data_IF_034743288122
#
_entry.id   IF_034743288122
#
_cell.length_a   1.000
_cell.length_b   1.000
_cell.length_c   1.000
_cell.angle_alpha   90.00
_cell.angle_beta   90.00
_cell.angle_gamma   90.00
#
_symmetry.space_group_name_H-M   'P 1'
#
loop_
_entity.id
_entity.type
_entity.pdbx_description
1 polymer ?
#
# COMPACT_ATOMS: atom_id res chain seq x y z
N UNK A 1 14.86 11.98 -11.91
CA UNK A 1 14.25 12.76 -11.00
C UNK A 1 12.53 11.70 -11.25
N UNK A 2 12.73 11.35 -9.68
CA UNK A 2 11.82 10.69 -8.88
C UNK A 2 10.40 10.96 -9.26
N UNK A 3 10.70 11.90 -8.92
CA UNK A 3 9.03 12.99 -9.08
C UNK A 3 8.06 12.80 -10.63
N UNK A 4 9.34 12.20 -11.62
CA UNK A 4 7.95 12.17 -12.69
C UNK A 4 8.19 10.84 -13.60
N UNK A 5 8.20 9.81 -12.20
CA UNK A 5 7.74 8.21 -12.77
C UNK A 5 7.08 8.03 -11.39
N UNK A 6 6.01 7.03 -11.19
CA UNK A 6 5.48 6.52 -10.29
C UNK A 6 6.20 4.69 -10.24
N UNK A 7 6.18 4.69 -9.01
CA UNK A 7 7.07 2.93 -9.25
C UNK A 7 5.94 1.99 -8.96
N UNK A 8 4.55 2.11 -8.72
CA UNK A 8 3.81 1.54 -9.46
C UNK A 8 2.74 2.50 -9.04
N UNK A 9 1.63 2.23 -10.41
CA UNK A 9 0.80 2.89 -10.70
C UNK A 9 -0.44 2.85 -9.48
N UNK A 10 -0.99 3.80 -8.76
CA UNK A 10 -2.28 3.67 -7.91
C UNK A 10 -2.92 2.98 -8.47
N UNK A 11 -3.99 2.05 -7.60
CA UNK A 11 -4.72 0.96 -7.84
C UNK A 11 -5.36 0.81 -6.52
N UNK A 12 -6.25 -0.21 -6.80
CA UNK A 12 -6.94 -1.07 -5.32
C UNK A 12 -6.30 -2.51 -6.06
N UNK A 13 -6.48 -3.76 -4.87
CA UNK A 13 -5.78 -4.76 -4.94
C UNK A 13 -7.52 -5.57 -5.18
N UNK A 14 -7.29 -6.33 -5.95
CA UNK A 14 -8.50 -7.30 -6.80
C UNK A 14 -8.45 -8.51 -5.83
N UNK A 15 -7.74 -8.95 -4.59
CA UNK A 15 -7.82 -10.17 -4.06
C UNK A 15 -8.76 -10.08 -2.26
N UNK A 16 -8.40 -10.86 -1.78
CA UNK A 16 -8.84 -10.95 -0.61
C UNK A 16 -8.15 -9.91 0.57
N UNK A 17 -7.46 -10.83 1.03
CA UNK A 17 -5.96 -10.37 2.33
C UNK A 17 -5.28 -10.73 1.55
N UNK A 18 -4.20 -8.93 1.53
CA UNK A 18 -2.87 -9.03 0.89
C UNK A 18 -2.02 -8.76 2.05
N UNK A 19 -1.06 -9.39 1.90
CA UNK A 19 0.22 -9.12 3.10
C UNK A 19 1.50 -8.67 2.34
N UNK A 20 1.33 -7.46 2.98
CA UNK A 20 3.08 -6.72 2.30
C UNK A 20 4.44 -6.52 2.93
N UNK A 21 5.29 -7.31 2.85
CA UNK A 21 6.34 -7.60 3.93
C UNK A 21 7.33 -6.44 3.16
N UNK A 22 7.82 -4.92 3.89
CA UNK A 22 8.74 -3.88 3.06
C UNK A 22 10.01 -3.83 3.61
N UNK A 23 10.74 -3.35 2.73
CA UNK A 23 12.08 -3.44 3.19
C UNK A 23 12.26 -2.04 4.33
N UNK A 24 13.08 -2.24 5.49
CA UNK A 24 13.18 -1.83 6.59
C UNK A 24 13.62 -0.66 6.57
N UNK A 25 14.16 -0.10 5.56
CA UNK A 25 15.07 0.94 4.80
C UNK A 25 14.73 2.06 3.85
N UNK A 26 14.26 1.51 2.58
CA UNK A 26 13.53 2.30 1.79
C UNK A 26 11.91 2.52 1.93
N UNK A 27 11.48 3.35 2.30
CA UNK A 27 10.04 3.99 1.96
C UNK A 27 9.49 4.16 0.41
N UNK A 28 8.57 4.42 0.53
CA UNK A 28 7.43 3.89 -0.92
C UNK A 28 6.50 3.88 -0.85
N UNK A 29 5.50 2.97 0.04
CA UNK A 29 4.16 2.75 0.41
C UNK A 29 3.50 3.85 0.94
N UNK A 30 2.21 4.40 0.20
CA UNK A 30 1.29 5.53 -0.25
C UNK A 30 0.04 4.75 -0.24
N UNK A 31 -0.78 5.39 0.80
CA UNK A 31 -2.26 5.07 0.71
C UNK A 31 -3.28 6.63 0.85
N UNK A 32 -3.88 6.30 -0.48
CA UNK A 32 -5.26 7.39 -0.15
C UNK A 32 -5.83 7.44 0.63
N UNK A 33 -6.08 8.37 1.51
CA UNK A 33 -6.90 8.30 2.87
C UNK A 33 -7.65 9.94 2.52
N UNK A 34 -9.16 10.10 2.41
CA UNK A 34 -9.46 11.52 2.32
C UNK A 34 -9.29 12.57 1.30
N UNK A 35 -9.28 11.86 0.14
CA UNK A 35 -8.62 12.55 -1.05
C UNK A 35 -6.67 12.80 -0.86
N UNK A 36 -6.36 12.31 -0.03
CA UNK A 36 -4.47 13.01 0.37
C UNK A 36 -4.03 11.29 0.46
N UNK A 37 -2.52 11.43 -0.17
CA UNK A 37 -1.57 10.43 -0.20
C UNK A 37 -1.46 10.49 1.25
N UNK A 38 -1.22 9.72 1.98
CA UNK A 38 -0.28 9.37 3.53
C UNK A 38 0.92 8.28 3.35
N UNK A 39 1.73 8.54 3.85
CA UNK A 39 2.95 7.66 3.91
C UNK A 39 2.90 6.67 4.83
N UNK A 40 3.29 5.54 4.45
CA UNK A 40 3.07 4.26 5.25
C UNK A 40 4.89 4.15 5.46
N UNK A 41 5.23 4.27 6.85
CA UNK A 41 6.31 4.56 6.63
C UNK A 41 6.98 2.53 7.36
N UNK A 42 8.14 2.22 6.68
CA UNK A 42 8.67 0.86 7.27
C UNK A 42 8.67 0.58 8.36
N UNK A 43 8.41 -0.16 8.89
CA UNK A 43 8.71 -0.96 10.49
C UNK A 43 9.51 -2.15 10.30
N UNK A 44 10.65 -2.32 11.21
CA UNK A 44 11.12 -3.72 11.56
C UNK A 44 10.16 -4.32 12.11
N UNK A 45 10.64 -6.02 11.34
CA UNK A 45 9.83 -7.09 11.69
C UNK A 45 7.86 -6.48 11.90
N UNK A 46 7.53 -6.19 10.47
CA UNK A 46 6.17 -5.80 10.79
C UNK A 46 5.73 -6.47 8.96
N UNK A 47 4.73 -7.03 9.10
CA UNK A 47 3.79 -6.76 7.43
C UNK A 47 2.69 -5.39 7.52
N UNK A 48 2.89 -5.23 6.81
CA UNK A 48 1.65 -3.99 6.11
C UNK A 48 0.37 -5.40 5.70
N UNK A 49 -1.39 -5.07 6.44
CA UNK A 49 -2.09 -5.96 5.63
C UNK A 49 -3.05 -5.03 5.27
N UNK A 50 -3.79 -5.56 4.09
CA UNK A 50 -4.72 -4.19 3.45
C UNK A 50 -5.87 -5.24 2.99
N UNK A 51 -6.80 -4.74 2.70
CA UNK A 51 -7.89 -5.65 2.27
C UNK A 51 -8.00 -5.13 1.40
N UNK A 52 -8.51 -6.20 -0.13
CA UNK A 52 -8.88 -5.95 -1.69
C UNK A 52 -10.43 -6.13 -1.67
N UNK A 53 -10.67 -5.94 -3.18
CA UNK A 53 -12.04 -5.40 -3.65
C UNK A 53 -13.10 -7.08 -3.20
N UNK A 54 -12.24 -8.19 -3.16
CA UNK A 54 -13.08 -9.31 -2.71
C UNK A 54 -13.48 -9.26 -1.67
N UNK A 55 -12.56 -8.81 -0.79
CA UNK A 55 -13.55 -8.85 0.80
C UNK A 55 -14.34 -7.51 0.95
N UNK A 56 -14.34 -6.24 0.24
CA UNK A 56 -14.97 -5.70 0.45
C UNK A 56 -17.03 -5.72 0.24
N UNK A 57 -16.95 -6.61 -0.83
CA UNK A 57 -17.65 -6.60 -1.50
C UNK A 57 -18.39 -8.05 -1.18
N UNK A 58 -17.92 -8.95 -0.26
CA UNK A 58 -18.78 -10.19 1.08
C UNK A 58 -18.89 -9.39 2.31
N UNK A 59 -18.27 -8.42 2.84
CA UNK A 59 -18.55 -7.78 4.20
C UNK A 59 -18.98 -6.50 3.72
#
# INVERSE_FOLDING_TARGET
>A
KPELIQGLRAHTDAGGLILLFQDDKVSGLQLLKDGKWVDVPPMRHSIVINLGDQLEVIT
#
